data_IF_852613461735
#
_entry.id   IF_852613461735
#
_cell.length_a   1.000
_cell.length_b   1.000
_cell.length_c   1.000
_cell.angle_alpha   90.00
_cell.angle_beta   90.00
_cell.angle_gamma   90.00
#
_symmetry.space_group_name_H-M   'P 1'
#
loop_
_entity.id
_entity.type
_entity.pdbx_description
1 polymer ?
#
# COMPACT_ATOMS: atom_id res chain seq x y z
N UNK A 1 -20.26 62.83 -31.42
CA UNK A 1 -21.51 61.96 -31.71
C UNK A 1 -20.72 60.45 -31.76
N UNK A 2 -19.64 60.10 -32.81
CA UNK A 2 -18.78 58.60 -32.73
C UNK A 2 -18.88 58.15 -31.98
N UNK A 3 -18.38 58.52 -30.39
CA UNK A 3 -17.89 57.79 -29.29
C UNK A 3 -19.24 57.32 -28.47
N UNK A 4 -20.45 57.62 -28.28
CA UNK A 4 -21.73 57.92 -27.62
C UNK A 4 -22.34 56.25 -28.63
N UNK A 5 -22.24 56.43 -30.00
CA UNK A 5 -22.75 55.65 -30.72
C UNK A 5 -22.18 53.87 -30.66
N UNK A 6 -20.88 54.14 -29.80
CA UNK A 6 -20.11 53.12 -29.82
C UNK A 6 -20.28 52.35 -28.50
N UNK A 7 -20.77 53.33 -27.47
CA UNK A 7 -21.18 52.76 -26.19
C UNK A 7 -22.85 52.44 -26.16
N UNK A 8 -23.13 52.92 -26.94
CA UNK A 8 -24.85 52.33 -26.96
C UNK A 8 -24.69 50.97 -27.80
N UNK A 9 -23.59 50.55 -29.36
CA UNK A 9 -23.79 49.18 -29.58
C UNK A 9 -23.14 48.67 -28.62
N UNK A 10 -22.40 48.80 -28.15
CA UNK A 10 -21.72 47.84 -26.82
C UNK A 10 -22.69 47.43 -25.76
N UNK A 11 -23.81 48.27 -25.27
CA UNK A 11 -24.42 48.68 -24.21
C UNK A 11 -25.77 47.62 -25.17
N UNK A 12 -26.53 47.68 -26.26
CA UNK A 12 -26.80 46.75 -26.80
C UNK A 12 -26.49 45.28 -26.88
N UNK A 13 -25.09 45.22 -27.50
CA UNK A 13 -24.42 43.78 -27.85
C UNK A 13 -24.73 43.17 -25.83
N UNK A 14 -24.20 44.05 -24.98
CA UNK A 14 -24.79 43.28 -23.54
C UNK A 14 -26.44 42.87 -23.42
N UNK A 15 -26.82 43.54 -24.05
CA UNK A 15 -28.62 43.19 -23.78
C UNK A 15 -29.04 41.88 -24.74
N UNK A 16 -28.24 41.41 -25.91
CA UNK A 16 -28.83 40.24 -26.36
C UNK A 16 -28.35 39.00 -25.47
N UNK A 17 -26.90 39.16 -24.83
CA UNK A 17 -26.19 38.19 -23.75
C UNK A 17 -27.46 37.30 -22.90
N UNK A 18 -28.43 38.66 -22.17
CA UNK A 18 -29.42 38.20 -21.55
C UNK A 18 -30.45 37.03 -21.63
N UNK A 19 -30.25 36.25 -22.45
CA UNK A 19 -31.34 34.83 -23.14
C UNK A 19 -31.73 34.94 -21.67
N UNK A 20 -33.11 35.07 -21.33
CA UNK A 20 -33.76 34.08 -19.96
C UNK A 20 -33.19 32.55 -20.48
N UNK A 21 -32.66 32.41 -19.94
CA UNK A 21 -32.56 30.70 -19.50
C UNK A 21 -33.87 30.36 -18.91
N UNK A 22 -34.95 29.67 -20.31
CA UNK A 22 -36.14 29.08 -19.68
C UNK A 22 -36.25 28.01 -18.83
N UNK A 23 -36.50 27.72 -17.39
CA UNK A 23 -36.11 27.32 -16.43
C UNK A 23 -37.33 26.06 -16.29
N UNK A 24 -37.54 25.09 -16.68
CA UNK A 24 -38.36 24.17 -16.49
C UNK A 24 -38.24 23.08 -15.38
N UNK A 25 -39.73 22.65 -15.16
CA UNK A 25 -39.36 21.91 -14.15
C UNK A 25 -39.47 20.32 -14.77
N UNK A 26 -38.52 19.40 -14.53
CA UNK A 26 -38.04 18.11 -15.11
C UNK A 26 -38.47 16.87 -14.26
N UNK A 27 -39.48 15.91 -14.74
CA UNK A 27 -39.86 14.84 -14.00
C UNK A 27 -39.55 13.94 -14.50
N UNK A 28 -39.70 12.27 -14.52
CA UNK A 28 -39.60 11.42 -14.91
C UNK A 28 -39.56 9.79 -13.82
N UNK A 29 -39.66 8.68 -14.50
CA UNK A 29 -39.45 7.57 -13.45
C UNK A 29 -38.06 6.84 -14.36
N UNK A 30 -37.28 6.18 -13.20
CA UNK A 30 -36.11 5.47 -13.31
C UNK A 30 -36.56 4.00 -13.03
N UNK A 31 -36.16 3.26 -14.23
CA UNK A 31 -36.59 2.19 -14.35
C UNK A 31 -35.12 1.22 -14.66
N UNK A 32 -34.99 -0.20 -14.35
CA UNK A 32 -34.04 -1.05 -14.27
C UNK A 32 -33.94 -1.27 -15.86
N UNK A 33 -33.23 -2.64 -16.48
CA UNK A 33 -33.48 -3.34 -18.01
C UNK A 33 -34.53 -4.13 -17.86
N UNK A 34 -35.31 -4.67 -17.08
CA UNK A 34 -36.51 -5.20 -16.67
C UNK A 34 -37.88 -4.66 -16.63
N UNK A 35 -37.36 -3.38 -16.14
CA UNK A 35 -38.87 -2.21 -16.14
C UNK A 35 -38.93 -2.27 -14.78
N UNK A 36 -38.38 -2.54 -13.66
CA UNK A 36 -38.21 -2.49 -12.32
C UNK A 36 -38.31 -1.32 -11.96
N UNK A 37 -38.68 -0.29 -11.09
CA UNK A 37 -38.60 0.87 -10.60
C UNK A 37 -37.33 0.65 -9.51
N UNK A 38 -36.48 1.91 -9.83
CA UNK A 38 -35.39 2.19 -9.03
C UNK A 38 -35.86 3.09 -7.74
N UNK A 39 -35.38 2.42 -6.97
CA UNK A 39 -35.91 3.25 -5.88
C UNK A 39 -34.84 4.00 -5.10
N UNK A 40 -34.46 5.13 -4.84
CA UNK A 40 -33.15 5.65 -4.25
C UNK A 40 -32.39 6.22 -4.90
N UNK A 41 -32.57 6.22 -6.46
CA UNK A 41 -31.60 6.48 -7.32
C UNK A 41 -31.61 8.33 -7.37
N UNK A 42 -29.99 8.25 -7.28
CA UNK A 42 -29.80 10.09 -7.61
C UNK A 42 -29.58 10.85 -8.75
N UNK A 43 -30.43 11.64 -8.71
CA UNK A 43 -30.75 12.47 -10.31
C UNK A 43 -30.21 14.03 -9.68
N UNK A 44 -28.96 14.30 -10.43
CA UNK A 44 -28.23 15.69 -10.34
C UNK A 44 -28.47 16.67 -11.68
N UNK A 45 -28.14 17.33 -11.47
CA UNK A 45 -27.76 18.79 -13.00
C UNK A 45 -26.29 19.20 -12.54
N UNK A 46 -25.76 18.11 -13.97
CA UNK A 46 -24.60 18.45 -14.11
C UNK A 46 -24.15 19.89 -13.89
N UNK A 47 -22.75 19.96 -12.73
CA UNK A 47 -21.96 21.27 -13.15
C UNK A 47 -22.77 21.80 -11.71
N UNK A 48 -23.88 21.85 -10.63
CA UNK A 48 -24.87 22.32 -9.55
C UNK A 48 -24.75 20.79 -8.94
N UNK A 49 -24.00 20.14 -8.27
CA UNK A 49 -23.99 19.42 -7.34
C UNK A 49 -24.95 19.48 -6.06
N UNK A 50 -25.91 20.91 -5.72
CA UNK A 50 -26.79 20.87 -4.97
C UNK A 50 -27.94 20.79 -5.55
N UNK A 51 -27.98 20.69 -6.31
CA UNK A 51 -29.30 20.50 -7.62
C UNK A 51 -29.73 19.20 -7.73
N UNK A 52 -30.61 18.50 -7.44
CA UNK A 52 -31.04 17.18 -7.47
C UNK A 52 -31.82 16.43 -6.83
N UNK A 53 -32.61 15.49 -6.86
CA UNK A 53 -33.72 14.49 -6.39
C UNK A 53 -33.08 13.27 -6.33
N UNK A 54 -34.02 12.38 -5.56
CA UNK A 54 -33.97 10.85 -5.32
C UNK A 54 -35.54 10.43 -5.85
N UNK A 55 -35.01 9.10 -6.46
CA UNK A 55 -36.25 8.71 -6.86
C UNK A 55 -36.86 7.77 -5.69
N UNK A 56 -38.41 7.99 -5.40
CA UNK A 56 -39.55 7.41 -4.77
C UNK A 56 -39.44 6.09 -4.64
N UNK A 57 -40.50 5.52 -3.93
CA UNK A 57 -40.89 3.65 -4.14
C UNK A 57 -41.30 3.83 -5.45
N UNK A 58 -41.87 4.55 -6.67
CA UNK A 58 -42.64 4.24 -7.60
C UNK A 58 -41.10 4.30 -8.72
N UNK A 59 -40.10 4.71 -8.22
CA UNK A 59 -38.99 5.06 -9.24
C UNK A 59 -39.00 7.03 -9.62
N UNK A 60 -40.17 7.87 -9.25
CA UNK A 60 -40.32 8.97 -9.66
C UNK A 60 -39.14 9.76 -8.82
N UNK A 61 -38.58 10.82 -9.72
CA UNK A 61 -38.52 11.98 -9.47
C UNK A 61 -38.98 13.48 -10.10
N UNK A 62 -38.59 13.99 -9.39
CA UNK A 62 -39.03 15.83 -9.81
C UNK A 62 -37.91 16.79 -9.48
N UNK A 63 -36.88 17.89 -10.15
CA UNK A 63 -36.30 18.42 -10.40
C UNK A 63 -36.79 19.93 -10.93
N UNK A 64 -36.87 20.61 -9.81
CA UNK A 64 -37.65 22.35 -10.58
C UNK A 64 -36.08 23.15 -10.66
N UNK A 65 -36.88 24.07 -11.57
CA UNK A 65 -36.04 25.32 -12.06
C UNK A 65 -34.52 24.49 -12.62
N UNK A 66 -34.69 23.73 -13.13
CA UNK A 66 -33.73 23.47 -14.14
C UNK A 66 -33.89 24.41 -15.89
N UNK A 67 -32.27 24.59 -16.15
CA UNK A 67 -32.19 24.97 -17.18
C UNK A 67 -32.62 24.17 -18.31
N UNK A 68 -33.16 24.57 -19.45
CA UNK A 68 -33.67 23.63 -20.61
C UNK A 68 -32.37 23.17 -21.05
N UNK A 69 -31.61 24.16 -21.31
CA UNK A 69 -30.22 23.13 -22.41
C UNK A 69 -29.64 22.31 -20.70
N UNK A 70 -29.53 22.06 -19.68
CA UNK A 70 -29.36 21.50 -18.83
C UNK A 70 -28.68 19.81 -19.43
N UNK A 71 -27.38 19.17 -18.47
CA UNK A 71 -27.31 17.94 -18.84
C UNK A 71 -28.25 17.54 -17.07
N UNK A 72 -28.83 15.99 -16.58
CA UNK A 72 -28.85 15.14 -15.81
C UNK A 72 -27.95 14.40 -15.73
N UNK A 73 -27.72 14.21 -14.64
CA UNK A 73 -26.45 12.56 -13.87
C UNK A 73 -27.64 11.82 -13.18
N UNK A 74 -27.75 10.93 -13.92
CA UNK A 74 -28.35 9.36 -13.11
C UNK A 74 -27.59 8.37 -12.66
N UNK A 75 -27.73 8.73 -10.93
CA UNK A 75 -26.49 7.63 -10.47
C UNK A 75 -27.35 6.67 -9.69
N UNK A 76 -26.91 5.03 -9.19
CA UNK A 76 -27.71 4.12 -8.29
C UNK A 76 -26.83 3.00 -7.97
N UNK A 77 -26.27 2.88 -7.16
CA UNK A 77 -25.09 2.00 -6.83
C UNK A 77 -25.76 0.56 -7.37
N UNK A 78 -24.39 0.04 -8.35
CA UNK A 78 -24.60 -0.97 -8.77
C UNK A 78 -25.49 -1.00 -10.30
N UNK A 79 -25.68 0.33 -10.81
CA UNK A 79 -25.76 0.79 -12.24
C UNK A 79 -24.72 1.72 -12.58
N UNK A 80 -24.99 1.67 -13.94
CA UNK A 80 -23.92 2.85 -14.88
C UNK A 80 -24.12 3.89 -14.44
N UNK A 81 -23.90 5.05 -14.70
CA UNK A 81 -24.12 6.36 -14.90
C UNK A 81 -24.59 6.67 -16.05
N UNK A 82 -25.37 7.23 -16.06
CA UNK A 82 -25.88 7.93 -17.20
C UNK A 82 -25.68 9.62 -17.43
N UNK A 83 -25.66 9.98 -18.79
CA UNK A 83 -25.72 11.72 -18.82
C UNK A 83 -26.72 11.68 -19.71
N UNK A 84 -27.67 12.60 -19.43
CA UNK A 84 -28.73 12.78 -20.44
C UNK A 84 -29.03 14.09 -20.54
N UNK A 85 -29.07 14.85 -21.61
CA UNK A 85 -29.10 16.23 -22.11
C UNK A 85 -30.81 16.50 -21.67
N UNK A 86 -31.11 17.56 -21.13
CA UNK A 86 -32.63 17.76 -21.06
C UNK A 86 -33.15 18.61 -22.73
N UNK A 87 -32.54 19.28 -23.13
CA UNK A 87 -32.92 19.67 -24.45
C UNK A 87 -34.59 20.47 -24.07
N UNK A 88 -34.77 21.01 -23.42
CA UNK A 88 -35.99 21.45 -23.43
C UNK A 88 -36.98 20.53 -22.99
N UNK A 89 -37.08 19.24 -22.66
CA UNK A 89 -37.78 18.77 -22.33
C UNK A 89 -38.08 18.08 -20.64
N UNK A 90 -39.79 18.21 -20.99
CA UNK A 90 -40.46 18.68 -19.25
C UNK A 90 -40.44 16.78 -18.53
N UNK A 91 -40.50 15.75 -19.25
CA UNK A 91 -40.34 14.16 -18.46
C UNK A 91 -39.45 13.75 -19.30
N UNK A 92 -38.22 13.05 -18.51
CA UNK A 92 -37.04 12.13 -18.71
C UNK A 92 -37.28 11.01 -18.06
N UNK A 93 -37.77 9.85 -18.80
CA UNK A 93 -37.76 8.64 -18.24
C UNK A 93 -36.43 8.06 -18.68
N UNK A 94 -36.00 6.81 -17.57
CA UNK A 94 -34.20 6.67 -17.92
C UNK A 94 -34.77 5.16 -17.32
N UNK A 95 -33.72 4.42 -18.28
CA UNK A 95 -33.54 3.15 -18.06
C UNK A 95 -32.39 2.87 -17.46
N UNK A 96 -32.02 2.80 -16.49
CA UNK A 96 -30.31 2.32 -15.60
C UNK A 96 -30.09 0.99 -16.10
N UNK A 97 -28.58 0.90 -17.05
CA UNK A 97 -28.21 -0.87 -17.13
C UNK A 97 -27.78 -1.10 -15.75
N UNK A 98 -27.66 -2.38 -15.60
CA UNK A 98 -26.71 -2.95 -14.39
C UNK A 98 -24.78 -2.55 -15.11
N UNK A 99 -24.36 -1.40 -14.19
CA UNK A 99 -23.09 -1.57 -14.14
C UNK A 99 -22.07 -2.83 -14.32
N UNK A 100 -22.34 -3.38 -15.21
CA UNK A 100 -21.13 -4.83 -15.51
C UNK A 100 -19.82 -4.32 -15.85
N UNK A 101 -19.38 -3.17 -14.92
CA UNK A 101 -17.82 -2.84 -14.38
C UNK A 101 -18.19 -2.76 -13.11
N UNK A 102 -18.85 -2.95 -12.49
CA UNK A 102 -19.10 -3.00 -10.80
C UNK A 102 -19.01 -4.74 -10.82
N UNK A 103 -17.93 -5.07 -11.36
CA UNK A 103 -17.58 -6.50 -11.13
C UNK A 103 -17.90 -7.08 -10.01
N UNK A 104 -18.82 -8.30 -9.99
CA UNK A 104 -18.61 -8.98 -8.74
C UNK A 104 -17.38 -9.05 -8.37
N UNK A 105 -16.99 -8.41 -7.44
CA UNK A 105 -15.83 -8.52 -6.85
C UNK A 105 -15.59 -10.20 -6.50
N UNK A 106 -14.94 -10.80 -8.06
CA UNK A 106 -14.23 -12.11 -8.07
C UNK A 106 -13.69 -12.35 -6.80
N UNK A 107 -13.41 -12.62 -5.83
CA UNK A 107 -12.13 -13.45 -5.08
C UNK A 107 -12.01 -15.14 -5.65
N UNK A 108 -10.58 -14.60 -5.85
CA UNK A 108 -9.71 -16.00 -6.12
C UNK A 108 -9.73 -16.86 -4.90
N UNK A 109 -10.86 -18.19 -4.87
CA UNK A 109 -10.57 -18.98 -3.68
C UNK A 109 -9.69 -20.03 -3.82
N UNK A 110 -8.84 -20.88 -3.00
CA UNK A 110 -7.85 -22.12 -3.17
C UNK A 110 -7.74 -22.10 -4.94
N UNK A 111 -8.84 -23.35 -5.59
CA UNK A 111 -8.52 -23.33 -6.57
C UNK A 111 -9.99 -23.12 -8.20
N UNK A 112 -10.27 -21.50 -7.24
CA UNK A 112 -10.86 -21.38 -8.31
C UNK A 112 -11.81 -19.68 -8.14
N UNK A 113 -12.34 -18.90 -8.62
CA UNK A 113 -13.65 -17.99 -8.29
C UNK A 113 -14.78 -17.87 -7.77
N UNK A 114 -14.62 -17.13 -6.36
CA UNK A 114 -16.27 -16.85 -5.93
C UNK A 114 -16.38 -15.52 -6.29
N UNK A 115 -17.81 -15.17 -6.54
CA UNK A 115 -18.47 -14.14 -6.00
C UNK A 115 -18.03 -13.68 -4.36
N UNK A 116 -17.37 -12.94 -4.32
CA UNK A 116 -17.25 -11.97 -2.69
C UNK A 116 -18.64 -12.16 -2.34
N UNK A 117 -20.15 -11.91 -2.75
CA UNK A 117 -21.17 -12.16 -1.77
C UNK A 117 -21.47 -13.34 -1.39
N UNK A 118 -20.86 -14.31 -2.43
CA UNK A 118 -21.34 -15.73 -2.22
C UNK A 118 -20.69 -16.54 -1.16
N UNK A 119 -19.72 -15.75 -0.39
CA UNK A 119 -18.71 -15.98 0.49
C UNK A 119 -19.24 -15.83 1.57
N UNK A 120 -19.55 -16.34 2.64
CA UNK A 120 -20.40 -16.16 3.97
C UNK A 120 -19.26 -15.79 5.07
N UNK A 121 -18.23 -15.61 4.87
CA UNK A 121 -17.07 -15.74 5.28
C UNK A 121 -16.40 -13.96 5.93
N UNK A 122 -15.91 -13.61 7.22
CA UNK A 122 -15.26 -12.33 7.04
C UNK A 122 -13.88 -12.22 5.92
N UNK A 123 -14.61 -11.63 4.81
CA UNK A 123 -13.32 -11.37 4.24
C UNK A 123 -12.84 -9.64 4.01
N UNK A 124 -12.08 -9.11 4.21
CA UNK A 124 -11.49 -7.81 4.48
C UNK A 124 -10.49 -7.32 2.99
N UNK A 125 -10.65 -7.14 2.00
CA UNK A 125 -10.31 -6.48 0.83
C UNK A 125 -9.95 -5.32 1.31
N UNK A 126 -8.31 -4.84 0.94
CA UNK A 126 -7.62 -3.82 0.58
C UNK A 126 -7.26 -3.44 -0.89
N UNK A 127 -7.70 -2.04 -1.43
CA UNK A 127 -7.39 -1.85 -2.42
C UNK A 127 -5.98 -1.19 -3.07
N UNK A 128 -5.83 -1.35 -4.65
CA UNK A 128 -4.22 -0.88 -4.85
C UNK A 128 -4.09 0.72 -4.25
N UNK A 129 -5.32 1.23 -4.36
CA UNK A 129 -5.18 2.88 -3.90
C UNK A 129 -5.24 2.76 -2.46
N UNK A 130 -5.78 2.08 -1.42
CA UNK A 130 -5.19 2.44 -0.18
C UNK A 130 -4.31 1.23 0.24
N UNK A 131 -3.60 0.55 -1.08
CA UNK A 131 -1.99 -0.03 -0.40
C UNK A 131 -1.17 1.05 -0.90
N UNK A 132 -1.02 1.74 -2.00
CA UNK A 132 -0.46 2.80 -2.22
C UNK A 132 -0.12 3.95 -1.63
N UNK A 133 -1.52 4.34 -1.03
CA UNK A 133 -1.49 5.45 -0.08
C UNK A 133 0.02 5.68 1.10
N UNK A 134 0.53 4.55 1.90
CA UNK A 134 1.20 4.31 2.25
C UNK A 134 3.08 4.16 1.62
N UNK A 135 3.58 4.93 1.53
CA UNK A 135 5.19 4.51 0.62
C UNK A 135 5.74 3.68 1.99
N UNK A 136 5.90 2.30 0.90
CA UNK A 136 6.32 1.52 1.87
C UNK A 136 7.15 0.50 1.10
N UNK A 137 7.71 -0.33 1.15
CA UNK A 137 9.13 -0.95 0.20
C UNK A 137 8.33 -2.51 0.20
N UNK A 138 7.49 -2.51 1.06
CA UNK A 138 6.65 -3.89 1.50
C UNK A 138 5.30 -3.71 1.70
N UNK A 139 4.68 -5.06 0.72
CA UNK A 139 3.38 -4.43 0.67
C UNK A 139 2.52 -4.77 1.97
N UNK A 140 3.11 -5.85 2.83
CA UNK A 140 2.53 -6.06 4.15
C UNK A 140 2.53 -5.20 5.24
N UNK A 141 3.51 -4.14 4.98
CA UNK A 141 3.74 -3.11 6.09
C UNK A 141 2.33 -1.87 5.68
N UNK A 142 1.98 -2.00 4.33
CA UNK A 142 0.83 -0.98 3.82
C UNK A 142 -0.53 -0.91 4.36
N UNK A 143 -0.87 -2.02 4.84
CA UNK A 143 -1.74 -2.73 5.23
C UNK A 143 -1.63 -2.37 7.18
N UNK A 144 -1.22 -2.02 7.51
CA UNK A 144 -1.12 -1.36 9.21
C UNK A 144 -2.43 -1.05 9.42
N UNK A 145 -2.96 -1.42 10.65
CA UNK A 145 -4.38 -0.20 11.30
C UNK A 145 -5.20 0.05 10.16
N UNK A 146 -5.63 -0.97 8.99
CA UNK A 146 -6.29 -0.71 8.15
C UNK A 146 -7.58 -1.96 8.14
N UNK A 147 -6.87 -3.14 8.81
CA UNK A 147 -7.66 -4.11 8.71
C UNK A 147 -8.09 -4.97 10.48
N UNK A 148 -9.44 -5.01 10.77
CA UNK A 148 -9.95 -5.35 11.81
C UNK A 148 -9.26 -6.85 12.08
N UNK A 149 -8.82 -6.94 13.14
CA UNK A 149 -8.37 -7.87 13.51
C UNK A 149 -7.14 -8.59 12.94
N UNK A 150 -6.03 -8.06 12.30
CA UNK A 150 -4.97 -7.97 11.73
C UNK A 150 -4.14 -7.06 12.80
N UNK A 151 -2.88 -7.62 13.18
CA UNK A 151 -2.15 -6.97 13.62
C UNK A 151 -0.98 -6.80 12.62
N UNK A 152 -0.01 -6.53 12.57
CA UNK A 152 1.09 -5.70 11.63
C UNK A 152 1.73 -4.59 12.58
N UNK A 153 3.44 -5.29 12.59
CA UNK A 153 4.49 -5.15 13.32
C UNK A 153 5.26 -4.82 12.58
N UNK A 154 5.97 -3.47 12.26
CA UNK A 154 7.05 -3.79 11.24
C UNK A 154 7.87 -2.70 12.33
N UNK A 155 9.08 -3.76 11.76
CA UNK A 155 10.50 -4.07 12.48
C UNK A 155 11.46 -2.48 12.46
N UNK A 156 10.74 -1.89 11.35
CA UNK A 156 11.42 -0.51 10.76
C UNK A 156 12.96 -0.55 9.81
N UNK A 157 13.51 -2.37 9.93
CA UNK A 157 14.73 -2.34 9.24
C UNK A 157 14.55 -2.49 7.73
N UNK A 158 15.02 -2.54 7.20
CA UNK A 158 14.91 -2.39 5.23
C UNK A 158 15.26 -3.54 5.28
N UNK A 159 14.43 -4.22 4.54
CA UNK A 159 13.90 -5.35 3.50
C UNK A 159 13.51 -6.53 4.52
N UNK A 160 13.24 -6.13 5.66
CA UNK A 160 12.26 -7.38 6.43
C UNK A 160 11.06 -7.10 6.57
N UNK A 161 10.61 -8.33 6.87
CA UNK A 161 9.36 -8.22 6.83
C UNK A 161 8.47 -7.76 7.78
N UNK A 162 7.28 -7.23 8.11
CA UNK A 162 6.39 -7.03 9.32
C UNK A 162 6.22 -8.48 9.48
N UNK A 163 5.67 -8.51 10.96
CA UNK A 163 4.83 -10.13 11.70
C UNK A 163 4.10 -9.56 11.58
N UNK A 164 3.11 -9.98 10.97
CA UNK A 164 1.59 -10.35 10.78
C UNK A 164 1.20 -11.45 11.72
N UNK A 165 0.08 -11.25 12.21
CA UNK A 165 -0.51 -11.62 12.94
C UNK A 165 -2.28 -11.65 12.74
N UNK A 166 -3.02 -12.94 12.40
CA UNK A 166 -4.34 -12.44 12.12
C UNK A 166 -5.12 -13.51 13.25
N UNK A 167 -6.14 -12.60 13.74
CA UNK A 167 -6.31 -12.90 14.76
C UNK A 167 -5.90 -13.36 16.50
N UNK A 168 -4.72 -12.84 16.38
CA UNK A 168 -3.64 -13.10 17.71
C UNK A 168 -3.12 -14.29 17.24
N UNK A 169 -2.59 -15.33 18.05
CA UNK A 169 -1.27 -16.39 18.02
C UNK A 169 -1.79 -17.42 18.51
N UNK A 170 -2.36 -18.51 17.28
CA UNK A 170 -2.97 -19.05 17.34
C UNK A 170 -1.91 -20.44 17.71
N UNK A 171 -0.59 -20.58 17.48
CA UNK A 171 -0.15 -22.04 17.24
C UNK A 171 1.50 -21.52 17.90
N UNK A 172 2.34 -22.01 19.03
CA UNK A 172 3.50 -22.28 19.55
C UNK A 172 4.92 -22.21 18.41
N UNK A 173 4.28 -23.06 17.38
CA UNK A 173 5.07 -23.07 16.42
C UNK A 173 5.35 -22.06 15.35
N UNK A 174 4.28 -21.21 15.50
CA UNK A 174 4.52 -19.89 14.23
C UNK A 174 2.84 -19.53 13.98
N UNK A 175 3.27 -18.51 13.33
CA UNK A 175 1.69 -17.30 13.63
C UNK A 175 1.66 -17.15 12.12
N UNK A 176 2.70 -17.11 11.08
CA UNK A 176 2.84 -16.39 9.73
C UNK A 176 1.69 -17.03 9.07
N UNK A 177 1.10 -16.00 8.66
CA UNK A 177 -0.27 -16.67 7.92
C UNK A 177 0.24 -17.24 5.95
N UNK A 178 -0.41 -17.50 5.37
CA UNK A 178 -0.47 -18.57 4.34
C UNK A 178 -0.42 -17.22 3.10
N UNK A 179 0.21 -16.77 2.26
CA UNK A 179 0.30 -16.03 1.39
C UNK A 179 -0.44 -17.11 0.01
N UNK A 180 -0.94 -16.36 -0.92
CA UNK A 180 -1.46 -16.63 -2.09
C UNK A 180 -1.30 -15.78 -3.00
N UNK A 181 -0.34 -16.13 -4.04
CA UNK A 181 -0.26 -14.78 -5.05
C UNK A 181 -0.68 -15.07 -6.39
N UNK A 182 -2.01 -14.95 -6.95
CA UNK A 182 -2.15 -15.43 -8.28
C UNK A 182 -2.70 -16.46 -8.58
N UNK A 183 -2.89 -17.47 -7.27
CA UNK A 183 -2.98 -18.84 -7.16
C UNK A 183 -2.27 -19.75 -6.62
N UNK A 184 -0.89 -18.91 -7.06
CA UNK A 184 0.30 -19.59 -6.55
C UNK A 184 0.53 -19.52 -4.29
N UNK A 185 1.30 -20.80 -3.95
CA UNK A 185 0.89 -20.80 -2.48
C UNK A 185 2.55 -20.38 -2.27
N UNK A 186 3.12 -19.29 -1.53
CA UNK A 186 4.34 -19.11 -1.41
C UNK A 186 4.48 -18.41 0.54
N UNK A 187 5.50 -18.38 1.21
CA UNK A 187 5.62 -18.15 2.20
C UNK A 187 6.27 -16.67 2.48
N UNK A 188 6.83 -16.23 1.63
CA UNK A 188 6.81 -14.53 1.59
C UNK A 188 6.13 -13.89 -0.03
N UNK A 189 6.05 -12.45 0.40
CA UNK A 189 5.77 -11.99 -0.89
C UNK A 189 6.38 -10.74 -1.44
N UNK A 190 7.79 -10.70 -0.46
CA UNK A 190 8.94 -9.62 -0.81
C UNK A 190 9.31 -9.41 -2.17
N UNK A 191 9.17 -10.29 -2.72
CA UNK A 191 9.21 -10.66 -4.42
C UNK A 191 8.63 -9.36 -5.24
N UNK A 192 7.36 -9.13 -4.31
CA UNK A 192 6.21 -8.27 -5.12
C UNK A 192 6.65 -6.73 -4.85
N UNK A 193 6.36 -5.98 -5.99
CA UNK A 193 6.32 -4.03 -5.77
C UNK A 193 4.71 -4.04 -4.93
N UNK A 194 4.90 -3.34 -4.45
CA UNK A 194 3.49 -2.46 -3.83
C UNK A 194 2.57 -2.01 -4.97
N UNK A 195 3.65 -1.29 -5.96
CA UNK A 195 2.63 -0.95 -7.13
C UNK A 195 1.80 -1.93 -8.14
N UNK A 196 2.43 -3.17 -8.24
CA UNK A 196 1.73 -4.00 -8.91
C UNK A 196 1.02 -4.46 -8.69
N UNK A 197 0.50 -4.52 -7.29
CA UNK A 197 -0.55 -5.21 -6.63
C UNK A 197 -2.11 -4.30 -6.57
N UNK A 198 -3.10 -4.99 -7.09
CA UNK A 198 -4.46 -4.94 -7.51
C UNK A 198 -5.14 -4.70 -6.50
N UNK A 199 -5.38 -5.81 -5.67
CA UNK A 199 -5.75 -6.03 -4.54
C UNK A 199 -5.25 -7.64 -3.47
N UNK A 200 -5.66 -6.74 -1.88
CA UNK A 200 -5.00 -7.91 -0.93
C UNK A 200 -6.39 -8.46 -0.30
N UNK A 201 -7.07 -9.57 -0.15
CA UNK A 201 -7.78 -10.26 0.62
C UNK A 201 -7.73 -10.74 1.59
N UNK A 202 -7.88 -10.63 2.98
CA UNK A 202 -7.42 -11.43 4.02
C UNK A 202 -8.62 -12.24 5.08
N UNK A 203 -8.35 -13.13 4.51
CA UNK A 203 -9.20 -14.29 5.10
C UNK A 203 -9.05 -14.75 6.36
N UNK A 204 -9.97 -14.65 7.58
CA UNK A 204 -9.86 -14.87 8.72
C UNK A 204 -10.74 -15.91 9.50
N UNK A 205 -11.95 -16.12 8.65
CA UNK A 205 -13.14 -17.10 9.25
C UNK A 205 -12.57 -18.39 8.86
N UNK A 206 -12.78 -19.15 9.92
CA UNK A 206 -12.39 -20.76 9.96
C UNK A 206 -13.42 -20.98 8.68
N UNK A 207 -14.25 -21.05 8.19
CA UNK A 207 -15.46 -21.08 6.84
C UNK A 207 -14.71 -21.26 5.56
N UNK A 208 -14.04 -20.04 5.48
CA UNK A 208 -12.95 -19.63 4.73
C UNK A 208 -11.59 -19.97 4.20
N UNK A 209 -11.49 -20.50 5.97
CA UNK A 209 -9.68 -21.03 5.35
C UNK A 209 -10.14 -22.31 5.55
N UNK A 210 -10.92 -23.11 5.61
CA UNK A 210 -11.15 -24.49 5.39
C UNK A 210 -10.96 -25.28 3.86
N UNK A 211 -10.51 -24.38 3.00
CA UNK A 211 -9.94 -25.00 1.67
C UNK A 211 -8.63 -25.03 1.93
N UNK A 212 -8.16 -24.26 2.71
CA UNK A 212 -7.09 -24.05 2.20
C UNK A 212 -6.06 -24.96 3.91
N UNK A 213 -6.59 -25.95 4.04
CA UNK A 213 -6.28 -27.26 5.37
C UNK A 213 -5.62 -26.73 6.15
N UNK A 214 -4.60 -27.10 6.60
CA UNK A 214 -3.58 -27.16 8.19
C UNK A 214 -2.92 -26.02 7.53
N UNK A 215 -2.27 -25.59 6.52
CA UNK A 215 -1.57 -24.52 6.09
C UNK A 215 -2.25 -23.25 6.34
N UNK A 216 -4.27 -23.23 5.93
CA UNK A 216 -4.34 -22.15 6.25
C UNK A 216 -5.11 -21.16 7.66
N UNK A 217 -4.82 -22.32 8.85
CA UNK A 217 -5.13 -22.36 10.45
C UNK A 217 -4.76 -20.83 11.06
N UNK A 218 -3.02 -20.15 10.32
CA UNK A 218 -2.73 -18.74 10.69
C UNK A 218 -3.38 -17.30 10.13
N UNK A 219 -4.25 -18.09 9.19
CA UNK A 219 -5.23 -17.05 8.01
C UNK A 219 -4.31 -16.84 6.83
N UNK A 220 -5.30 -16.80 5.92
CA UNK A 220 -4.67 -16.36 4.59
C UNK A 220 -4.80 -15.01 3.84
N UNK A 221 -3.56 -14.40 3.10
CA UNK A 221 -3.93 -13.62 2.48
C UNK A 221 -3.72 -13.73 0.83
N UNK A 222 -4.58 -13.52 0.03
CA UNK A 222 -5.01 -13.56 -1.22
C UNK A 222 -4.05 -12.41 -1.45
N UNK A 223 -3.65 -12.53 -2.79
CA UNK A 223 -2.43 -11.19 -3.36
C UNK A 223 -3.07 -11.19 -4.61
N UNK A 224 -3.88 -10.61 -5.47
CA UNK A 224 -4.19 -10.60 -6.68
C UNK A 224 -3.34 -8.72 -6.97
N UNK A 225 -2.06 -9.55 -8.45
CA UNK A 225 -1.42 -8.44 -9.35
C UNK A 225 -2.25 -7.54 -10.52
N UNK A 226 -1.91 -6.82 -10.80
CA UNK A 226 -2.53 -6.00 -11.61
C UNK A 226 -2.27 -6.63 -13.16
N UNK A 227 -3.47 -6.72 -13.53
CA UNK A 227 -4.06 -7.10 -15.17
C UNK A 227 -4.40 -5.90 -15.88
N UNK A 228 -4.29 -6.08 -17.57
CA UNK A 228 -4.93 -5.05 -18.04
C UNK A 228 -6.08 -5.67 -18.10
N UNK A 229 -7.09 -4.04 -18.29
CA UNK A 229 -8.46 -3.66 -18.55
C UNK A 229 -8.70 -3.64 -19.93
N UNK A 230 -9.37 -3.79 -20.93
CA UNK A 230 -9.71 -3.84 -22.12
C UNK A 230 -10.20 -2.03 -21.93
N UNK A 231 -9.07 -1.39 -23.04
CA UNK A 231 -8.62 0.34 -23.35
C UNK A 231 -7.57 0.13 -24.44
N UNK A 232 -7.32 1.71 -24.05
CA UNK A 232 -6.16 1.93 -24.98
C UNK A 232 -4.50 1.53 -24.26
N UNK A 233 -3.71 1.68 -24.79
CA UNK A 233 -2.28 1.21 -24.17
C UNK A 233 -2.28 2.20 -23.19
N UNK A 234 -1.73 2.17 -21.67
CA UNK A 234 -1.38 3.01 -21.35
C UNK A 234 -0.07 2.91 -20.47
N UNK A 235 0.96 4.13 -20.05
CA UNK A 235 2.00 3.55 -19.84
C UNK A 235 2.10 4.78 -18.44
N UNK A 236 2.05 3.44 -16.78
CA UNK A 236 2.33 4.84 -16.03
C UNK A 236 3.40 4.82 -14.92
N UNK A 237 3.15 5.93 -14.38
CA UNK A 237 4.88 6.23 -13.74
C UNK A 237 4.55 6.58 -12.24
N UNK A 238 5.17 5.40 -11.28
CA UNK A 238 5.01 5.32 -10.09
C UNK A 238 6.25 5.88 -9.23
N UNK A 239 6.26 7.17 -8.69
CA UNK A 239 7.18 7.58 -7.85
C UNK A 239 7.15 7.90 -6.49
N UNK A 240 7.85 7.29 -5.48
CA UNK A 240 8.02 7.40 -4.29
C UNK A 240 9.52 8.19 -3.40
N UNK A 241 9.33 8.96 -2.90
CA UNK A 241 10.42 9.12 -1.85
C UNK A 241 9.95 9.54 -0.54
N UNK A 242 10.91 9.03 0.63
CA UNK A 242 10.87 9.32 1.82
C UNK A 242 11.84 9.17 2.44
N UNK A 243 12.16 9.67 4.11
CA UNK A 243 13.05 9.29 4.81
C UNK A 243 12.27 8.67 5.96
N UNK A 244 13.38 8.06 6.84
CA UNK A 244 13.15 7.10 7.89
C UNK A 244 13.81 7.48 9.44
N UNK A 245 12.95 8.28 10.22
CA UNK A 245 13.78 9.24 11.28
C UNK A 245 13.02 8.01 12.65
N UNK A 246 14.25 7.90 13.15
CA UNK A 246 14.11 6.97 14.52
C UNK A 246 13.71 8.27 15.71
N UNK A 247 12.16 8.14 16.50
CA UNK A 247 11.44 9.14 16.67
C UNK A 247 11.99 9.11 18.21
N UNK A 248 11.74 8.04 19.09
CA UNK A 248 12.40 7.55 20.52
C UNK A 248 13.47 7.01 19.60
N UNK A 249 14.48 7.31 20.97
CA UNK A 249 15.61 6.00 21.57
C UNK A 249 15.48 5.71 23.00
N UNK A 250 16.12 4.22 23.83
CA UNK A 250 16.04 4.14 25.01
C UNK A 250 16.96 4.36 25.74
N UNK A 251 16.53 5.33 26.71
CA UNK A 251 17.13 5.92 27.36
C UNK A 251 18.25 4.86 28.31
N UNK A 252 19.90 5.49 28.04
CA UNK A 252 20.70 4.96 28.93
C UNK A 252 21.39 5.71 29.28
N UNK A 253 22.50 5.42 30.45
CA UNK A 253 23.11 6.27 31.46
C UNK A 253 24.77 6.55 30.40
N UNK A 254 24.70 7.97 30.59
CA UNK A 254 26.42 8.31 30.04
C UNK A 254 27.78 7.75 31.10
N UNK A 255 28.20 8.21 30.86
CA UNK A 255 29.89 7.53 31.27
C UNK A 255 29.79 7.87 32.46
N UNK A 256 29.56 9.10 32.80
CA UNK A 256 29.36 9.00 34.91
C UNK A 256 28.42 8.63 35.32
N UNK A 257 27.70 8.81 34.65
CA UNK A 257 26.46 8.00 35.84
C UNK A 257 26.83 6.40 35.80
N UNK A 258 27.17 5.70 34.36
CA UNK A 258 27.65 4.53 34.50
C UNK A 258 28.86 3.98 35.82
N UNK A 259 29.65 5.05 35.71
CA UNK A 259 31.02 5.00 36.52
C UNK A 259 30.03 4.99 37.88
N UNK A 260 29.35 5.84 38.55
CA UNK A 260 28.86 5.55 39.79
C UNK A 260 28.19 4.49 39.67
N UNK A 261 27.01 4.10 38.83
CA UNK A 261 26.19 2.86 39.48
C UNK A 261 27.16 1.40 39.18
N UNK A 262 28.46 1.68 38.53
CA UNK A 262 29.04 0.50 38.69
C UNK A 262 29.94 0.24 39.71
N UNK A 263 30.54 1.05 40.10
CA UNK A 263 31.50 1.25 41.70
C UNK A 263 30.52 1.08 42.74
N UNK A 264 29.18 1.68 42.82
CA UNK A 264 28.43 1.06 43.50
C UNK A 264 28.14 -0.53 43.45
N UNK A 265 28.34 -0.66 42.80
CA UNK A 265 28.13 -2.12 42.83
C UNK A 265 28.88 -3.22 42.68
N UNK A 266 30.22 -2.91 42.55
CA UNK A 266 31.42 -3.76 42.89
C UNK A 266 31.54 -3.31 44.34
N UNK A 267 31.68 -1.93 44.96
CA UNK A 267 31.38 -1.60 46.75
C UNK A 267 30.34 -2.89 47.35
N UNK A 268 29.36 -3.02 46.83
CA UNK A 268 28.05 -3.78 47.52
C UNK A 268 28.50 -5.14 47.14
N UNK A 269 29.44 -5.87 46.18
CA UNK A 269 30.17 -6.98 46.43
C UNK A 269 31.42 -7.20 47.15
N UNK A 270 31.82 -6.34 47.97
CA UNK A 270 33.00 -6.27 48.64
C UNK A 270 34.50 -6.63 47.64
N UNK A 271 33.93 -5.35 46.75
CA UNK A 271 35.18 -4.97 45.61
C UNK A 271 35.66 -3.68 45.31
N UNK A 272 36.81 -3.57 45.16
CA UNK A 272 37.19 -2.19 44.82
C UNK A 272 36.65 -1.08 43.71
N UNK A 273 36.66 -0.50 43.74
CA UNK A 273 36.43 0.62 42.88
C UNK A 273 36.95 0.38 41.28
N UNK A 274 36.56 0.07 40.19
CA UNK A 274 37.26 0.08 38.49
C UNK A 274 37.97 0.88 38.55
N UNK A 275 39.23 1.13 37.67
CA UNK A 275 39.95 1.80 37.66
C UNK A 275 39.50 2.28 36.17
N UNK A 276 39.05 3.55 36.10
CA UNK A 276 38.56 4.03 34.70
C UNK A 276 39.86 4.96 34.27
N UNK A 277 41.19 5.08 34.08
CA UNK A 277 42.40 5.80 33.66
C UNK A 277 42.43 5.64 32.48
N UNK A 278 42.23 4.49 31.67
CA UNK A 278 42.22 3.91 30.36
C UNK A 278 40.41 4.12 29.49
N UNK A 279 39.64 4.58 30.23
CA UNK A 279 38.43 4.66 29.51
C UNK A 279 37.85 5.97 29.85
N UNK A 280 38.29 7.18 28.81
CA UNK A 280 38.26 8.36 28.87
C UNK A 280 36.57 8.60 28.25
N UNK A 281 36.34 7.73 27.48
CA UNK A 281 34.84 8.19 26.29
C UNK A 281 34.03 8.63 27.25
N UNK A 282 33.01 9.28 26.46
CA UNK A 282 31.72 9.13 27.03
C UNK A 282 30.60 9.11 25.22
N UNK A 283 30.30 7.88 25.24
CA UNK A 283 30.09 7.55 23.98
C UNK A 283 28.69 7.26 23.83
N UNK A 284 27.42 8.34 22.80
CA UNK A 284 26.55 7.60 22.63
C UNK A 284 26.49 6.34 21.79
N UNK A 285 26.41 5.00 21.98
CA UNK A 285 26.14 4.08 21.38
C UNK A 285 24.96 4.17 19.82
N UNK A 286 24.13 4.33 20.64
CA UNK A 286 22.83 4.79 19.89
C UNK A 286 22.74 5.94 18.85
N UNK A 287 23.38 6.48 19.12
CA UNK A 287 23.85 7.94 18.29
C UNK A 287 25.00 7.36 16.82
N UNK A 288 26.15 6.57 17.55
CA UNK A 288 27.28 6.22 16.71
C UNK A 288 26.41 5.27 15.68
N UNK A 289 25.15 4.02 15.64
CA UNK A 289 25.16 3.18 15.13
C UNK A 289 24.09 3.80 14.27
N UNK A 290 22.97 4.85 14.56
CA UNK A 290 21.81 4.98 14.35
C UNK A 290 21.90 6.37 13.18
N UNK A 291 21.21 6.13 12.04
CA UNK A 291 20.92 7.06 10.95
C UNK A 291 19.31 7.45 10.59
N UNK A 292 19.30 8.49 9.77
CA UNK A 292 17.49 8.95 8.88
C UNK A 292 18.20 8.25 7.76
N UNK A 293 17.31 7.30 7.53
CA UNK A 293 17.78 6.32 6.07
C UNK A 293 16.69 7.16 4.99
N UNK A 294 17.54 6.83 4.29
CA UNK A 294 16.07 7.42 2.46
C UNK A 294 15.73 6.14 2.08
N UNK A 295 14.32 6.35 1.49
CA UNK A 295 13.97 5.28 0.51
C UNK A 295 13.06 5.72 -0.24
N UNK A 296 13.23 5.02 -1.74
CA UNK A 296 12.56 5.20 -2.32
C UNK A 296 12.00 4.23 -3.44
N UNK A 297 10.78 4.57 -3.63
CA UNK A 297 9.95 3.07 -4.98
C UNK A 297 9.35 3.53 -5.89
N UNK A 298 10.04 3.22 -7.27
CA UNK A 298 9.61 3.54 -8.51
C UNK A 298 9.12 2.59 -9.26
N UNK A 299 8.16 2.54 -9.80
CA UNK A 299 7.79 2.01 -10.44
C UNK A 299 6.88 2.24 -12.09
N UNK A 300 7.61 1.96 -13.28
CA UNK A 300 6.92 1.94 -14.35
C UNK A 300 6.46 0.57 -14.82
N UNK A 301 5.33 0.95 -15.37
CA UNK A 301 4.24 0.20 -15.82
C UNK A 301 3.22 0.66 -17.29
N UNK A 302 3.34 -0.61 -18.10
CA UNK A 302 2.67 -0.61 -19.71
C UNK A 302 1.65 -1.57 -19.57
N UNK A 303 0.56 -1.16 -19.68
CA UNK A 303 -0.54 -1.76 -19.82
C UNK A 303 -1.28 -1.80 -21.34
N UNK A 304 -1.90 -2.96 -21.91
CA UNK A 304 -2.77 -2.97 -22.76
C UNK A 304 -3.18 -4.44 -23.07
N UNK A 305 -5.02 -4.11 -23.14
CA UNK A 305 -5.70 -4.76 -23.63
C UNK A 305 -6.81 -4.48 -24.74
N UNK A 306 -7.00 -5.44 -25.52
CA UNK A 306 -8.16 -5.96 -27.17
C UNK A 306 -9.10 -7.09 -26.51
N UNK A 307 -9.96 -7.20 -27.52
CA UNK A 307 -11.00 -8.47 -26.85
C UNK A 307 -10.26 -9.42 -27.14
N UNK A 308 -9.25 -9.58 -27.81
CA UNK A 308 -8.06 -11.04 -28.20
C UNK A 308 -7.01 -11.18 -27.13
N UNK A 309 -6.34 -9.98 -26.58
CA UNK A 309 -5.52 -10.13 -25.68
C UNK A 309 -4.90 -9.04 -24.94
N UNK A 310 -4.39 -9.34 -23.52
CA UNK A 310 -4.27 -8.40 -22.41
C UNK A 310 -3.16 -8.62 -22.14
N UNK A 311 -2.24 -7.43 -21.71
CA UNK A 311 -0.59 -7.80 -21.37
C UNK A 311 -0.35 -6.56 -20.24
N UNK A 312 0.10 -7.02 -19.13
CA UNK A 312 0.46 -5.90 -18.19
C UNK A 312 2.32 -6.23 -17.89
N UNK A 313 3.03 -5.49 -18.19
CA UNK A 313 4.55 -5.35 -17.94
C UNK A 313 4.77 -4.18 -16.94
N UNK A 314 5.11 -4.69 -15.34
CA UNK A 314 5.38 -3.69 -14.28
C UNK A 314 7.21 -4.32 -14.30
N UNK A 315 7.37 -3.25 -14.01
CA UNK A 315 9.23 -2.83 -13.79
C UNK A 315 9.60 -1.93 -12.57
N UNK A 316 10.18 -2.65 -11.67
CA UNK A 316 9.84 -2.13 -10.41
C UNK A 316 10.97 -1.85 -9.99
N UNK A 317 11.81 -0.65 -9.40
CA UNK A 317 12.75 -0.61 -8.61
C UNK A 317 12.79 0.27 -6.95
N UNK A 318 13.54 -0.25 -6.11
CA UNK A 318 13.08 -0.59 -4.91
C UNK A 318 14.68 0.04 -3.84
N UNK A 319 14.58 1.40 -3.40
CA UNK A 319 16.23 1.58 -2.52
C UNK A 319 15.24 1.89 -1.09
N UNK A 320 16.10 0.97 -0.06
CA UNK A 320 15.29 1.83 1.32
C UNK A 320 16.81 1.30 2.14
N UNK A 321 17.33 2.90 2.80
CA UNK A 321 18.00 2.55 4.07
C UNK A 321 17.26 2.64 5.14
N UNK A 322 17.62 1.45 5.93
CA UNK A 322 17.54 1.72 7.49
C UNK A 322 17.97 2.54 8.42
N UNK A 323 17.02 2.55 9.78
CA UNK A 323 17.52 3.15 10.37
C UNK A 323 19.20 3.09 11.64
N UNK A 324 19.60 2.07 10.90
CA UNK A 324 21.17 1.61 11.12
C UNK A 324 22.00 1.83 9.98
N UNK A 325 23.31 2.55 10.40
CA UNK A 325 24.44 2.62 9.41
C UNK A 325 24.52 1.41 8.60
N UNK A 326 24.69 1.11 7.11
CA UNK A 326 25.03 0.13 6.20
C UNK A 326 23.74 -0.49 6.12
N UNK A 327 22.84 -0.62 6.61
CA UNK A 327 21.50 -0.82 6.56
C UNK A 327 21.14 -0.57 5.18
N UNK A 328 21.03 -1.45 3.99
CA UNK A 328 20.57 -0.58 2.63
C UNK A 328 20.25 -2.00 1.55
N UNK A 329 18.82 -2.09 1.62
CA UNK A 329 17.87 -2.82 0.41
C UNK A 329 18.32 -2.22 -0.81
N UNK A 330 18.51 -3.47 -1.90
CA UNK A 330 18.00 -2.45 -3.19
C UNK A 330 17.85 -3.61 -3.72
N UNK A 331 16.31 -3.56 -4.63
CA UNK A 331 15.35 -4.59 -5.02
C UNK A 331 14.86 -4.29 -6.51
N UNK A 332 15.10 -5.24 -7.41
CA UNK A 332 14.56 -4.74 -8.28
C UNK A 332 13.49 -5.73 -9.23
N UNK A 333 12.34 -5.44 -9.60
CA UNK A 333 10.85 -6.41 -9.57
C UNK A 333 10.50 -6.42 -11.24
N UNK A 334 10.20 -7.34 -12.11
CA UNK A 334 9.57 -7.51 -12.95
C UNK A 334 8.63 -8.03 -12.43
N UNK A 335 7.14 -7.72 -13.06
CA UNK A 335 5.85 -8.63 -13.34
C UNK A 335 5.30 -8.39 -14.67
N UNK A 336 4.95 -9.57 -14.99
CA UNK A 336 4.58 -9.91 -16.52
C UNK A 336 2.95 -10.54 -16.46
N UNK A 337 2.43 -10.23 -17.00
CA UNK A 337 1.34 -10.65 -17.02
C UNK A 337 0.90 -10.92 -18.61
N UNK A 338 0.29 -12.14 -19.35
CA UNK A 338 -0.01 -12.02 -20.50
C UNK A 338 -1.50 -13.04 -20.87
N UNK A 339 -2.53 -12.38 -21.47
CA UNK A 339 -3.33 -13.22 -21.65
C UNK A 339 -4.20 -13.40 -23.18
N UNK A 340 -4.29 -14.28 -23.93
CA UNK A 340 -4.51 -14.38 -25.48
C UNK A 340 -5.90 -15.40 -25.52
N UNK A 341 -7.14 -14.88 -25.93
CA UNK A 341 -8.23 -15.59 -26.37
C UNK A 341 -7.79 -15.83 -27.73
N UNK A 342 -8.09 -16.84 -27.54
CA UNK A 342 -7.90 -17.69 -29.15
C UNK A 342 -9.28 -18.03 -29.70
N UNK A 343 -10.14 -18.32 -28.64
CA UNK A 343 -11.66 -18.19 -29.45
C UNK A 343 -12.78 -18.04 -28.13
N UNK A 344 -13.97 -17.81 -28.11
CA UNK A 344 -14.49 -17.46 -26.91
C UNK A 344 -14.58 -18.47 -25.88
N UNK A 345 -14.03 -19.69 -25.73
CA UNK A 345 -14.09 -20.58 -24.78
C UNK A 345 -12.47 -21.16 -24.42
N UNK A 346 -11.53 -20.80 -25.52
CA UNK A 346 -10.30 -20.98 -25.32
C UNK A 346 -9.60 -19.60 -24.84
N UNK A 347 -8.87 -19.65 -23.87
CA UNK A 347 -8.21 -18.56 -23.33
C UNK A 347 -6.81 -19.48 -23.03
N UNK A 348 -5.43 -18.79 -23.41
CA UNK A 348 -4.16 -18.74 -22.50
C UNK A 348 -3.37 -17.58 -21.90
N UNK A 349 -3.08 -18.03 -21.12
CA UNK A 349 -2.14 -17.18 -20.53
C UNK A 349 -0.63 -17.68 -19.76
N UNK A 350 0.04 -16.92 -19.16
CA UNK A 350 1.24 -16.91 -18.38
C UNK A 350 1.22 -15.64 -17.32
N UNK A 351 1.67 -16.05 -16.34
CA UNK A 351 2.35 -14.97 -15.55
C UNK A 351 3.62 -15.25 -14.95
N UNK A 352 4.40 -13.97 -14.78
CA UNK A 352 5.75 -14.41 -14.53
C UNK A 352 5.80 -12.91 -13.20
N UNK A 353 6.81 -13.22 -12.03
CA UNK A 353 7.35 -12.40 -11.31
C UNK A 353 9.04 -12.91 -11.00
N UNK A 354 9.43 -11.84 -11.16
CA UNK A 354 11.04 -11.80 -11.18
C UNK A 354 11.36 -10.80 -9.87
N UNK A 355 12.34 -11.07 -9.06
CA UNK A 355 13.03 -10.25 -8.43
C UNK A 355 14.08 -10.71 -8.16
N UNK A 356 15.41 -9.63 -8.49
CA UNK A 356 16.72 -9.25 -7.36
C UNK A 356 16.53 -8.84 -6.46
N UNK A 357 17.04 -9.01 -5.09
CA UNK A 357 17.28 -8.20 -4.39
C UNK A 357 18.47 -8.60 -3.33
N UNK A 358 19.48 -7.13 -3.11
CA UNK A 358 19.90 -7.11 -1.83
C UNK A 358 19.86 -7.08 -0.92
N UNK A 359 19.72 -7.47 0.30
CA UNK A 359 19.47 -7.47 1.84
C UNK A 359 20.16 -7.15 2.64
N UNK A 360 20.29 -5.88 3.37
CA UNK A 360 21.16 -5.55 4.39
C UNK A 360 21.22 -6.95 5.48
N UNK A 361 22.29 -7.31 6.18
CA UNK A 361 23.09 -8.04 7.44
C UNK A 361 23.38 -7.18 8.50
N UNK A 362 22.72 -6.08 8.48
CA UNK A 362 22.94 -5.62 9.53
C UNK A 362 22.49 -5.41 11.00
N UNK A 363 23.28 -5.30 11.88
CA UNK A 363 23.62 -5.53 13.72
C UNK A 363 23.69 -4.73 14.37
N UNK A 364 23.79 -4.61 15.60
CA UNK A 364 24.20 -3.97 16.46
C UNK A 364 23.64 -2.96 17.48
N UNK A 365 21.95 -3.32 17.63
CA UNK A 365 21.20 -2.40 18.45
C UNK A 365 21.20 -2.89 20.13
N UNK A 366 21.29 -4.50 19.75
CA UNK A 366 21.29 -4.57 20.98
C UNK A 366 22.85 -4.50 21.49
N UNK A 367 24.34 -4.72 21.02
CA UNK A 367 25.36 -4.46 20.93
C UNK A 367 25.54 -3.06 21.60
N UNK A 368 24.41 -1.65 20.99
CA UNK A 368 24.94 -0.34 21.51
C UNK A 368 23.75 -0.42 23.05
N UNK A 369 22.92 -0.97 23.26
CA UNK A 369 22.31 -0.88 24.53
C UNK A 369 23.21 -1.84 25.30
N UNK A 370 23.99 -1.99 25.20
CA UNK A 370 24.82 -3.00 26.20
C UNK A 370 26.20 -2.03 26.38
N UNK A 371 26.63 -1.89 25.31
CA UNK A 371 28.28 -1.71 24.85
C UNK A 371 28.34 -0.01 26.16
N UNK A 372 29.41 -0.32 27.52
CA UNK A 372 29.64 0.72 28.43
C UNK A 372 29.92 2.05 27.70
N UNK A 373 29.05 3.62 28.13
CA UNK A 373 29.50 4.33 27.50
C UNK A 373 30.57 5.03 27.66
N UNK A 374 31.57 4.57 28.52
CA UNK A 374 33.07 5.29 29.10
C UNK A 374 34.40 4.48 27.70
N UNK A 375 33.83 4.10 27.12
CA UNK A 375 34.73 3.18 25.64
C UNK A 375 34.67 3.84 24.89
N UNK A 376 35.80 4.83 24.20
CA UNK A 376 35.61 5.96 23.11
C UNK A 376 35.27 4.55 21.41
N UNK A 377 34.97 5.40 20.83
CA UNK A 377 34.64 4.56 19.70
C UNK A 377 35.86 4.16 18.50
N UNK A 378 36.97 5.04 18.42
CA UNK A 378 37.70 4.55 17.68
C UNK A 378 39.24 4.86 18.44
N UNK A 379 40.45 4.35 18.39
CA UNK A 379 41.36 4.23 19.12
C UNK A 379 42.09 5.82 18.04
N UNK A 380 42.47 6.94 19.61
CA UNK A 380 43.03 7.88 18.35
C UNK A 380 44.28 7.89 17.81
N UNK A 381 45.19 6.94 17.89
CA UNK A 381 46.96 6.48 17.16
C UNK A 381 46.13 5.85 15.85
N UNK A 382 45.62 4.85 16.05
CA UNK A 382 45.46 4.09 14.83
C UNK A 382 44.51 4.11 14.06
N UNK A 383 43.46 4.68 14.27
CA UNK A 383 41.61 5.01 13.92
C UNK A 383 41.38 3.81 13.61
N UNK A 384 41.75 2.29 14.37
CA UNK A 384 41.07 1.27 14.35
C UNK A 384 39.86 1.09 15.32
N UNK A 385 38.86 0.52 15.17
CA UNK A 385 37.91 0.35 16.13
C UNK A 385 38.11 -0.28 17.74
N UNK A 386 37.48 0.49 18.60
CA UNK A 386 38.21 0.54 20.35
C UNK A 386 37.60 -0.77 20.33
N UNK A 387 38.55 -1.52 21.53
CA UNK A 387 37.90 -2.57 22.35
C UNK A 387 37.29 -2.13 23.15
N UNK A 388 35.85 -2.57 23.85
CA UNK A 388 35.10 -2.37 25.34
C UNK A 388 35.97 -2.87 26.23
N UNK A 389 35.59 -2.63 27.50
CA UNK A 389 36.79 -2.80 28.90
C UNK A 389 36.54 -4.05 28.86
N UNK A 390 37.56 -4.92 29.56
CA UNK A 390 37.77 -6.10 29.74
C UNK A 390 36.21 -6.98 30.65
N UNK A 391 36.31 -5.91 31.53
CA UNK A 391 34.55 -6.76 31.92
C UNK A 391 33.34 -7.18 30.88
N UNK A 392 33.25 -6.39 29.82
CA UNK A 392 32.19 -6.51 28.50
C UNK A 392 33.24 -7.46 27.65
N UNK A 393 33.94 -7.54 27.35
CA UNK A 393 35.04 -7.87 26.18
C UNK A 393 34.34 -9.65 25.89
N UNK A 394 34.23 -10.44 26.70
CA UNK A 394 33.33 -11.67 26.38
C UNK A 394 32.04 -11.35 26.26
N UNK A 395 31.44 -10.72 26.61
CA UNK A 395 29.34 -10.60 26.07
C UNK A 395 29.34 -9.88 25.40
N UNK A 396 30.07 -8.49 25.02
CA UNK A 396 29.59 -7.59 24.23
C UNK A 396 30.51 -6.85 22.83
N UNK A 397 30.56 -7.23 22.02
CA UNK A 397 31.28 -5.84 20.82
C UNK A 397 31.39 -5.15 21.11
N UNK A 398 32.18 -4.36 20.75
CA UNK A 398 31.75 -2.82 20.21
C UNK A 398 30.40 -3.07 18.84
N UNK A 399 29.90 -2.00 18.91
CA UNK A 399 28.43 -1.73 18.15
C UNK A 399 29.29 -1.76 16.86
N UNK A 400 30.16 -0.99 16.54
CA UNK A 400 30.67 -0.05 15.17
C UNK A 400 31.28 -1.39 14.43
N UNK A 401 31.85 -2.69 15.01
CA UNK A 401 32.52 -3.75 14.45
C UNK A 401 31.05 -4.30 13.61
N UNK A 402 29.83 -4.42 13.97
CA UNK A 402 28.67 -5.03 13.41
C UNK A 402 28.07 -3.94 12.60
N UNK A 403 28.15 -2.83 12.45
CA UNK A 403 27.59 -1.77 11.83
C UNK A 403 28.82 -1.24 10.65
N UNK A 404 29.86 -1.38 10.88
CA UNK A 404 31.14 -0.78 10.01
C UNK A 404 32.07 -1.90 9.32
N UNK A 405 31.93 -3.16 9.84
CA UNK A 405 32.97 -3.91 9.15
C UNK A 405 31.84 -5.35 8.48
N UNK A 406 30.94 -5.68 9.57
CA UNK A 406 30.35 -6.60 9.08
C UNK A 406 28.88 -6.27 8.39
N UNK A 407 27.90 -5.69 8.46
CA UNK A 407 26.82 -4.51 8.15
C UNK A 407 27.93 -4.03 6.87
N UNK A 408 28.80 -3.70 6.21
CA UNK A 408 29.21 -3.24 4.69
C UNK A 408 29.78 -4.49 4.36
N UNK A 409 29.98 -5.81 4.77
CA UNK A 409 30.57 -6.73 4.09
C UNK A 409 29.54 -7.80 3.92
N UNK A 410 28.65 -8.09 4.64
CA UNK A 410 27.63 -9.40 4.64
C UNK A 410 26.70 -8.67 3.88
N UNK A 411 26.21 -9.04 2.83
CA UNK A 411 24.96 -8.63 2.06
C UNK A 411 24.56 -9.99 1.43
N UNK A 412 23.25 -10.70 1.75
CA UNK A 412 22.85 -11.22 0.78
C UNK A 412 21.66 -11.03 -0.33
N UNK A 413 22.29 -12.03 -1.34
CA UNK A 413 21.72 -11.25 -2.72
C UNK A 413 20.61 -12.71 -2.91
N UNK A 414 19.40 -12.01 -3.40
CA UNK A 414 18.81 -13.23 -3.60
C UNK A 414 18.16 -13.52 -4.68
N UNK A 415 17.68 -14.08 -6.10
CA UNK A 415 17.40 -14.19 -7.34
C UNK A 415 16.16 -14.86 -6.98
N UNK A 416 14.71 -14.83 -7.78
CA UNK A 416 13.59 -15.44 -7.57
C UNK A 416 12.66 -15.13 -8.67
N UNK A 417 12.13 -16.35 -9.29
CA UNK A 417 11.58 -16.13 -10.61
C UNK A 417 10.51 -17.15 -10.03
N UNK A 418 9.14 -16.70 -9.93
CA UNK A 418 7.88 -17.29 -9.83
C UNK A 418 6.78 -17.50 -11.05
N UNK A 419 6.42 -18.29 -11.74
CA UNK A 419 5.45 -18.18 -12.75
C UNK A 419 4.03 -19.05 -12.75
N UNK A 420 3.61 -19.10 -13.57
CA UNK A 420 2.32 -20.05 -13.73
C UNK A 420 1.80 -19.67 -15.24
N UNK A 421 1.65 -20.94 -16.34
CA UNK A 421 0.67 -20.72 -17.36
C UNK A 421 -0.15 -21.37 -17.13
N UNK A 422 -1.34 -20.89 -17.96
CA UNK A 422 -3.02 -21.45 -17.76
C UNK A 422 -3.55 -21.54 -19.13
N UNK A 423 -4.66 -22.13 -19.50
CA UNK A 423 -5.20 -22.41 -20.01
C UNK A 423 -6.42 -22.71 -20.19
#
# INVERSE_FOLDING_TARGET
MKKNLLITCVMLLFAITSMAQNKITISGVVTDKTGETVIGASVRVKGQESKGSITDINGKYQIVDVASNATLIFSYIGMREQEIAVNGRSTINVKMEEDSQLIDEVVVVGYGSAKKRDLTGSIVTVKADEIASKPSTNPLASIQGKVAGVQVVNTGRAGQDPEIRVRGTNSINGFKPLYVVDGLFTDNINYLNTADIESMEILKDPSSLAIFGVRGANGVIIITTKRAKIGKTMVNINSSVGWKVIYDRVGVTNAEEFKMLYNEQLISQGSDPYDYTQWTGNTDWQNEIFQTGFLTNNNVSITGATDKSKFYLGLGYVMEEGSIKTEKLNKFTVNLNSEYSVTDFLRFGFQLNGVRAKYPDAKGVDGALKAAPIAPTHDLESGLIHTLPDFQRAQVWNPLIETELRGAHNKSENYRVAGNVFG
#
